data_IF_733458403715
#
_entry.id   IF_733458403715
#
_cell.length_a   1.000
_cell.length_b   1.000
_cell.length_c   1.000
_cell.angle_alpha   90.00
_cell.angle_beta   90.00
_cell.angle_gamma   90.00
#
_symmetry.space_group_name_H-M   'P 1'
#
loop_
_entity.id
_entity.type
_entity.pdbx_description
1 polymer ?
#
# COMPACT_ATOMS: atom_id res chain seq x y z
N UNK A 1 -38.14 14.17 12.43
CA UNK A 1 -37.22 13.55 12.82
C UNK A 1 -36.00 13.08 12.03
N UNK A 2 -34.62 13.53 12.36
CA UNK A 2 -34.03 12.89 11.49
C UNK A 2 -34.09 11.61 11.83
N UNK A 3 -33.80 10.68 11.04
CA UNK A 3 -33.42 9.20 11.67
C UNK A 3 -31.93 9.18 10.50
N UNK A 4 -30.87 9.06 11.73
CA UNK A 4 -29.70 8.67 11.40
C UNK A 4 -29.42 6.83 11.07
N UNK A 5 -28.58 6.48 10.16
CA UNK A 5 -28.30 5.29 9.87
C UNK A 5 -27.15 5.12 9.84
N UNK A 6 -26.25 3.85 10.62
CA UNK A 6 -25.19 3.83 10.77
C UNK A 6 -24.71 2.72 9.97
N UNK A 7 -23.56 2.43 9.25
CA UNK A 7 -22.86 1.82 8.34
C UNK A 7 -22.02 1.31 8.44
N UNK A 8 -21.63 -0.52 8.82
CA UNK A 8 -20.44 -0.83 9.03
C UNK A 8 -19.76 -1.26 7.60
N UNK A 9 -18.61 -1.53 7.69
CA UNK A 9 -17.75 -1.74 6.44
C UNK A 9 -17.04 -2.98 6.70
N UNK A 10 -16.81 -3.78 5.33
CA UNK A 10 -16.12 -4.65 5.70
C UNK A 10 -14.67 -4.58 4.51
N UNK A 11 -13.32 -4.55 4.95
CA UNK A 11 -13.01 -3.96 4.00
C UNK A 11 -11.64 -5.93 3.33
N UNK A 12 -10.92 -5.78 2.78
CA UNK A 12 -10.10 -5.79 2.16
C UNK A 12 -8.37 -5.71 3.24
N UNK A 13 -7.04 -6.82 2.59
CA UNK A 13 -5.77 -6.01 3.02
C UNK A 13 -5.28 -5.13 2.65
N UNK A 14 -5.88 -4.58 1.58
CA UNK A 14 -5.59 -2.76 0.50
C UNK A 14 -6.25 -1.72 1.67
N UNK A 15 -7.53 -2.16 2.38
CA UNK A 15 -8.52 -1.62 2.86
C UNK A 15 -9.52 -0.82 2.11
N UNK A 16 -10.12 -1.90 0.65
CA UNK A 16 -11.11 -1.63 0.03
C UNK A 16 -11.89 -2.13 0.32
N UNK A 17 -13.09 -0.96 0.13
CA UNK A 17 -14.38 -1.37 0.89
C UNK A 17 -15.36 -2.29 -0.22
N UNK A 18 -15.16 -3.77 0.15
CA UNK A 18 -16.26 -4.77 0.36
C UNK A 18 -17.61 -5.35 0.33
N UNK A 19 -18.09 -4.59 1.05
CA UNK A 19 -19.67 -4.79 2.22
C UNK A 19 -19.31 -3.54 3.20
N UNK A 20 -21.01 -2.40 2.54
CA UNK A 20 -21.71 -1.97 3.60
C UNK A 20 -22.37 -2.75 3.99
N UNK A 21 -23.04 -2.50 5.29
CA UNK A 21 -24.00 -3.40 6.20
C UNK A 21 -24.64 -2.61 6.62
N UNK A 22 -25.71 -2.04 7.69
CA UNK A 22 -26.61 -1.72 8.99
C UNK A 22 -27.15 -3.10 9.67
N UNK A 23 -27.73 -2.37 10.63
CA UNK A 23 -28.56 -3.35 11.57
C UNK A 23 -29.96 -3.47 11.08
N UNK A 24 -30.44 -2.89 10.43
CA UNK A 24 -31.55 -2.98 9.59
C UNK A 24 -31.54 -3.40 8.25
N UNK A 25 -30.23 -4.93 8.11
CA UNK A 25 -30.29 -5.92 7.08
C UNK A 25 -29.82 -5.13 5.92
N UNK A 26 -29.74 -4.16 5.85
CA UNK A 26 -29.33 -3.31 3.77
C UNK A 26 -27.75 -3.77 3.68
N UNK A 27 -27.90 -4.28 2.91
CA UNK A 27 -26.45 -4.52 2.80
C UNK A 27 -26.49 -4.35 0.85
N UNK A 28 -24.84 -3.36 0.98
CA UNK A 28 -24.50 -3.04 -0.46
C UNK A 28 -22.91 -3.73 -0.85
N UNK A 29 -22.54 -4.65 -1.43
CA UNK A 29 -21.76 -5.37 -1.67
C UNK A 29 -20.86 -4.37 -3.12
N UNK A 30 -19.48 -4.17 -3.16
CA UNK A 30 -18.75 -4.00 -4.21
C UNK A 30 -18.16 -4.69 -4.37
N UNK A 31 -18.01 -5.43 -5.90
CA UNK A 31 -17.24 -6.52 -6.36
C UNK A 31 -16.32 -5.52 -7.22
N UNK A 32 -14.99 -6.06 -7.10
CA UNK A 32 -13.52 -5.33 -8.26
C UNK A 32 -13.23 -6.48 -9.25
N UNK A 33 -12.65 -5.75 -9.87
CA UNK A 33 -11.50 -6.54 -10.66
C UNK A 33 -10.09 -6.31 -10.23
N UNK A 34 -9.23 -6.86 -10.79
CA UNK A 34 -7.98 -6.50 -9.61
C UNK A 34 -7.33 -5.27 -10.30
N UNK A 35 -7.46 -4.42 -11.16
CA UNK A 35 -7.58 -3.37 -12.03
C UNK A 35 -8.23 -2.04 -10.48
N UNK A 36 -9.05 -2.78 -9.99
CA UNK A 36 -9.89 -1.80 -9.01
C UNK A 36 -10.93 -1.60 -9.74
N UNK A 37 -11.51 -1.34 -10.65
CA UNK A 37 -12.86 -1.28 -12.02
C UNK A 37 -13.69 -2.00 -10.93
N UNK A 38 -14.49 -1.53 -10.61
CA UNK A 38 -16.30 -2.03 -10.05
C UNK A 38 -16.78 -2.64 -11.12
N UNK A 39 -17.02 -3.64 -10.53
CA UNK A 39 -17.84 -5.05 -11.51
C UNK A 39 -19.54 -4.78 -11.61
N UNK A 40 -19.63 -4.36 -10.45
CA UNK A 40 -20.95 -4.18 -10.84
C UNK A 40 -21.32 -2.89 -10.24
N UNK A 41 -21.93 -1.52 -10.47
CA UNK A 41 -22.18 -0.64 -10.24
C UNK A 41 -23.54 -0.41 -9.03
N UNK A 42 -23.52 -1.29 -8.24
CA UNK A 42 -24.64 -1.53 -7.09
C UNK A 42 -24.28 -0.28 -6.57
N UNK A 43 -25.30 1.13 -6.75
CA UNK A 43 -24.83 2.28 -6.08
C UNK A 43 -25.31 1.74 -4.66
N UNK A 44 -24.01 1.70 -4.01
CA UNK A 44 -23.98 2.20 -2.65
C UNK A 44 -24.09 3.32 -1.97
N UNK A 45 -24.78 3.51 -0.88
CA UNK A 45 -25.00 5.36 -1.01
C UNK A 45 -23.85 5.80 -0.45
N UNK A 46 -23.01 5.79 -0.62
CA UNK A 46 -21.53 5.79 -0.30
C UNK A 46 -20.54 5.89 -1.57
N UNK A 47 -19.05 7.07 -1.77
CA UNK A 47 -18.81 6.96 -2.49
C UNK A 47 -17.50 6.42 -2.03
N UNK A 48 -17.08 5.47 -1.30
CA UNK A 48 -15.85 5.36 -1.13
C UNK A 48 -15.94 3.78 -1.91
N UNK A 49 -14.59 3.00 -2.31
CA UNK A 49 -14.05 1.96 -2.82
C UNK A 49 -13.22 1.48 -2.80
N UNK A 50 -12.13 1.16 -3.82
CA UNK A 50 -10.84 0.79 -3.76
C UNK A 50 -9.89 1.41 -2.98
N UNK A 51 -9.24 0.59 -1.77
CA UNK A 51 -8.62 1.10 -0.94
C UNK A 51 -9.48 2.39 0.50
N UNK A 52 -10.09 2.25 0.33
CA UNK A 52 -10.87 3.21 1.10
C UNK A 52 -11.15 4.46 0.53
N UNK A 53 -10.97 4.88 -1.14
CA UNK A 53 -10.97 6.02 -1.66
C UNK A 53 -12.21 6.55 -1.95
N UNK A 54 -11.98 7.53 -2.36
CA UNK A 54 -13.49 7.99 -2.81
C UNK A 54 -13.37 8.29 -4.57
N UNK A 55 -14.79 7.64 -4.69
CA UNK A 55 -14.99 7.32 -6.37
C UNK A 55 -15.88 8.72 -6.71
N UNK A 56 -15.20 9.42 -7.67
CA UNK A 56 -15.68 10.51 -8.87
C UNK A 56 -16.51 9.57 -9.99
N UNK A 57 -18.12 9.63 -9.71
CA UNK A 57 -18.01 9.76 -10.85
C UNK A 57 -18.62 10.72 -11.79
N UNK A 58 -17.74 10.84 -12.86
CA UNK A 58 -18.02 11.95 -13.75
C UNK A 58 -18.17 11.72 -14.86
N UNK A 59 -18.94 12.05 -15.68
CA UNK A 59 -18.93 11.38 -16.98
C UNK A 59 -19.01 9.86 -17.60
N UNK A 60 -19.35 8.90 -16.60
CA UNK A 60 -18.91 7.70 -16.86
C UNK A 60 -17.87 7.19 -16.84
N UNK A 61 -16.40 8.04 -16.11
CA UNK A 61 -15.16 7.48 -15.76
C UNK A 61 -15.06 7.42 -14.37
N UNK A 62 -14.75 5.77 -14.28
CA UNK A 62 -14.64 5.50 -12.76
C UNK A 62 -13.50 6.19 -12.04
N UNK A 63 -13.07 7.39 -11.30
CA UNK A 63 -11.63 7.63 -10.69
C UNK A 63 -11.81 7.45 -9.38
N UNK A 64 -10.45 6.93 -8.92
CA UNK A 64 -10.44 7.57 -7.32
C UNK A 64 -9.84 8.26 -6.82
N UNK A 65 -10.37 9.35 -5.94
CA UNK A 65 -9.46 10.65 -5.48
C UNK A 65 -8.94 9.83 -4.34
N UNK A 66 -7.29 10.25 -4.92
CA UNK A 66 -6.28 9.64 -3.81
C UNK A 66 -5.59 11.02 -3.10
N UNK A 67 -6.05 11.90 -3.21
CA UNK A 67 -5.57 13.41 -2.62
C UNK A 67 -4.62 13.92 -3.77
N UNK A 68 -3.75 13.96 -3.51
CA UNK A 68 -2.58 14.45 -4.57
C UNK A 68 -2.64 14.19 -6.19
N UNK A 69 -3.20 12.94 -6.04
CA UNK A 69 -3.53 12.48 -7.85
C UNK A 69 -5.16 11.78 -7.96
N UNK A 70 -5.47 11.49 -9.09
CA UNK A 70 -6.46 10.59 -9.06
C UNK A 70 -6.26 9.57 -10.51
N UNK A 71 -6.72 8.11 -9.74
CA UNK A 71 -6.29 6.92 -10.16
C UNK A 71 -7.57 6.51 -11.44
N UNK A 72 -7.35 6.82 -12.59
CA UNK A 72 -7.89 5.53 -13.75
C UNK A 72 -7.69 4.72 -13.29
N UNK A 73 -8.78 3.72 -12.93
CA UNK A 73 -8.99 2.75 -12.45
C UNK A 73 -8.85 1.53 -13.86
N UNK A 74 -9.31 1.76 -15.00
CA UNK A 74 -9.67 1.10 -16.40
C UNK A 74 -8.24 1.02 -16.55
N UNK A 75 -7.38 1.80 -16.98
CA UNK A 75 -5.61 1.34 -17.28
C UNK A 75 -4.50 1.48 -16.05
N UNK A 76 -5.53 1.31 -14.49
CA UNK A 76 -4.29 1.24 -13.62
C UNK A 76 -3.22 2.28 -13.32
N UNK A 77 -3.28 3.55 -13.74
CA UNK A 77 -2.85 4.80 -13.99
C UNK A 77 -2.95 6.13 -13.18
N UNK A 78 -2.26 6.80 -12.64
CA UNK A 78 -2.70 7.98 -11.76
C UNK A 78 -2.85 8.71 -13.35
N UNK A 79 -3.60 9.93 -13.11
CA UNK A 79 -3.48 11.08 -14.38
C UNK A 79 -3.23 11.98 -14.27
N UNK A 80 -2.46 12.39 -13.10
CA UNK A 80 -1.47 13.22 -13.09
C UNK A 80 -0.27 13.02 -12.97
N UNK A 81 1.37 13.92 -13.37
CA UNK A 81 2.40 12.69 -12.32
C UNK A 81 2.50 13.29 -11.31
N UNK A 82 3.14 11.75 -10.89
CA UNK A 82 3.80 12.07 -9.04
C UNK A 82 4.40 13.40 -8.84
N UNK A 83 4.09 13.98 -8.11
CA UNK A 83 4.94 15.63 -7.58
C UNK A 83 6.17 15.04 -6.70
N UNK A 84 6.67 13.38 -6.55
CA UNK A 84 7.98 13.00 -6.38
C UNK A 84 8.81 12.09 -6.97
N UNK A 85 8.25 12.11 -8.03
CA UNK A 85 8.70 11.24 -9.73
C UNK A 85 10.17 11.89 -9.97
N UNK A 86 10.96 12.75 -9.06
CA UNK A 86 12.24 12.44 -9.20
C UNK A 86 13.11 12.05 -8.21
N UNK A 87 12.37 11.55 -7.74
CA UNK A 87 12.73 10.70 -6.46
C UNK A 87 12.68 9.17 -6.77
N UNK A 88 12.01 8.90 -7.84
CA UNK A 88 12.09 7.04 -8.35
C UNK A 88 11.97 7.44 -9.92
N UNK A 89 13.43 8.00 -10.58
CA UNK A 89 13.33 7.99 -11.95
C UNK A 89 13.42 6.42 -12.68
N UNK A 90 13.55 5.21 -11.54
CA UNK A 90 13.12 4.18 -12.13
C UNK A 90 11.89 3.69 -12.91
N UNK A 91 10.64 4.29 -12.31
CA UNK A 91 9.24 3.96 -11.93
C UNK A 91 8.36 5.65 -12.99
N UNK A 92 7.47 4.91 -13.89
CA UNK A 92 6.81 5.95 -14.45
C UNK A 92 6.12 7.05 -13.54
N UNK A 93 6.11 8.36 -13.55
CA UNK A 93 5.40 9.13 -12.94
C UNK A 93 4.33 8.93 -12.84
N UNK A 94 3.16 7.93 -13.61
CA UNK A 94 2.05 7.84 -13.88
C UNK A 94 1.91 6.53 -13.34
N UNK A 95 3.03 5.72 -12.94
CA UNK A 95 2.61 4.28 -12.19
C UNK A 95 1.67 4.58 -11.02
N UNK A 96 0.54 3.49 -10.63
CA UNK A 96 -0.04 3.46 -9.00
C UNK A 96 0.61 2.35 -8.77
N UNK A 97 1.31 2.52 -7.44
CA UNK A 97 1.82 1.20 -6.50
C UNK A 97 3.31 0.67 -7.30
N UNK A 98 3.84 1.44 -8.12
CA UNK A 98 4.73 0.89 -9.12
C UNK A 98 4.12 -0.79 -9.59
N UNK A 99 3.22 -0.77 -10.25
CA UNK A 99 2.54 -1.75 -11.16
C UNK A 99 2.09 -2.71 -9.78
N UNK A 100 2.14 -3.14 -8.36
CA UNK A 100 2.50 -4.16 -7.58
C UNK A 100 1.01 -3.83 -6.56
N UNK A 101 -0.11 -3.14 -7.47
CA UNK A 101 -1.20 -3.05 -6.43
C UNK A 101 -1.88 -4.10 -6.20
N UNK A 102 -1.68 -4.97 -5.71
CA UNK A 102 -1.65 -6.16 -5.17
C UNK A 102 -1.38 -6.22 -3.91
N UNK A 103 0.12 -5.88 -3.75
CA UNK A 103 0.88 -5.76 -2.48
C UNK A 103 1.45 -4.29 -1.86
N UNK A 104 0.95 -3.69 -2.86
CA UNK A 104 1.25 -2.05 -2.26
C UNK A 104 -0.15 -0.91 -2.44
N UNK A 105 0.20 0.06 -1.50
CA UNK A 105 -0.56 0.89 -1.38
C UNK A 105 0.15 2.19 -1.65
N UNK A 106 -1.34 3.53 -2.00
CA UNK A 106 -0.78 4.77 -1.80
C UNK A 106 -1.54 5.01 -1.34
N UNK A 107 -1.54 5.36 -0.23
CA UNK A 107 -2.31 6.46 0.57
C UNK A 107 -2.92 7.48 0.49
N UNK A 108 -1.79 8.41 -0.24
CA UNK A 108 -1.71 10.18 -0.43
C UNK A 108 -1.98 10.81 -2.04
N UNK A 109 -1.94 9.35 -2.77
CA UNK A 109 -1.44 10.03 -4.38
C UNK A 109 -0.14 10.30 -4.08
N UNK A 110 1.09 10.08 -3.38
CA UNK A 110 2.23 10.26 -3.63
C UNK A 110 3.61 9.34 -3.25
N UNK A 111 3.26 8.34 -2.44
CA UNK A 111 4.30 7.45 -1.06
C UNK A 111 3.38 6.27 -1.34
N UNK A 112 4.19 5.42 -2.25
CA UNK A 112 3.85 4.09 -2.26
C UNK A 112 4.30 3.09 -0.94
N UNK A 113 3.36 2.60 -0.12
CA UNK A 113 3.24 1.66 1.20
C UNK A 113 3.66 -0.29 1.03
N UNK A 114 3.89 -0.79 1.45
CA UNK A 114 3.94 -2.07 1.03
C UNK A 114 2.14 -2.34 1.71
N UNK A 115 1.75 -3.26 1.37
CA UNK A 115 0.59 -3.62 1.92
C UNK A 115 0.12 -4.46 2.71
N UNK A 116 1.13 -5.64 2.91
CA UNK A 116 0.98 -6.83 3.91
C UNK A 116 2.43 -7.25 4.53
N UNK A 117 1.80 -7.98 4.55
CA UNK A 117 3.14 -8.59 6.09
C UNK A 117 4.08 -9.62 4.48
N UNK A 118 3.92 -9.63 3.54
CA UNK A 118 4.82 -10.17 3.10
C UNK A 118 6.86 -9.66 2.81
N UNK A 119 6.29 -8.12 2.67
CA UNK A 119 7.93 -7.37 2.39
C UNK A 119 8.09 -7.53 3.41
N UNK A 120 7.21 -7.63 4.76
CA UNK A 120 8.32 -8.00 6.14
C UNK A 120 8.66 -8.63 6.60
N UNK A 121 7.81 -9.54 6.26
CA UNK A 121 8.73 -10.73 6.34
C UNK A 121 9.95 -11.63 5.20
N UNK A 122 10.22 -10.88 4.05
CA UNK A 122 11.30 -11.05 2.95
C UNK A 122 12.17 -9.91 3.94
N UNK A 123 12.26 -8.50 4.37
CA UNK A 123 13.20 -8.29 5.32
C UNK A 123 13.49 -8.58 6.59
N UNK A 124 12.83 -9.22 7.23
CA UNK A 124 12.46 -9.90 8.56
C UNK A 124 13.73 -11.49 7.95
N UNK A 125 13.88 -12.15 6.69
CA UNK A 125 13.92 -13.42 6.29
C UNK A 125 15.74 -12.76 6.01
N UNK A 126 16.20 -11.57 5.96
CA UNK A 126 17.30 -11.23 5.31
C UNK A 126 18.06 -11.00 6.61
N UNK A 127 17.18 -10.77 7.95
CA UNK A 127 17.55 -10.80 9.59
C UNK A 127 17.78 -11.61 10.34
N UNK A 128 18.87 -11.96 10.94
CA UNK A 128 19.09 -13.04 12.36
C UNK A 128 17.60 -13.20 12.74
N UNK A 129 17.57 -14.55 13.17
CA UNK A 129 16.36 -14.88 14.00
C UNK A 129 15.97 -13.73 15.34
N UNK A 130 16.95 -13.33 15.72
CA UNK A 130 17.08 -12.69 17.36
C UNK A 130 16.11 -11.58 16.83
N UNK A 131 16.57 -10.52 15.59
CA UNK A 131 16.47 -9.71 15.40
C UNK A 131 15.37 -9.49 14.50
N UNK A 132 14.75 -9.76 14.04
CA UNK A 132 13.14 -10.42 13.13
C UNK A 132 12.14 -9.91 14.15
N UNK A 133 12.32 -10.03 15.56
CA UNK A 133 11.26 -9.25 16.56
C UNK A 133 10.98 -7.94 16.61
N UNK A 134 11.99 -7.44 16.28
CA UNK A 134 12.19 -6.14 16.08
C UNK A 134 12.14 -5.25 15.17
N UNK A 135 11.83 -5.56 14.05
CA UNK A 135 11.12 -5.62 12.57
C UNK A 135 9.26 -5.69 12.98
N UNK A 136 8.45 -4.45 12.96
CA UNK A 136 6.96 -4.52 13.07
C UNK A 136 6.68 -3.46 11.89
N UNK A 137 5.48 -3.93 11.46
CA UNK A 137 4.79 -2.29 11.07
C UNK A 137 3.95 -1.41 11.91
N UNK A 138 4.03 -0.55 12.25
CA UNK A 138 3.32 0.39 13.19
C UNK A 138 1.74 0.48 12.35
N UNK A 139 1.13 0.99 12.97
CA UNK A 139 -0.37 1.56 12.88
C UNK A 139 -1.00 1.96 11.05
N UNK A 140 0.60 2.65 11.29
CA UNK A 140 0.10 3.22 9.63
C UNK A 140 0.92 2.81 8.68
N UNK A 141 1.57 1.20 8.66
CA UNK A 141 2.33 0.28 7.79
C UNK A 141 3.62 1.00 7.70
N UNK A 142 4.08 1.34 8.26
CA UNK A 142 5.58 1.64 8.19
C UNK A 142 6.33 0.66 9.42
N UNK A 143 7.60 0.59 9.13
CA UNK A 143 8.56 0.55 10.24
C UNK A 143 8.26 0.81 11.34
N UNK A 144 7.98 0.30 12.06
CA UNK A 144 8.19 0.81 13.87
C UNK A 144 10.12 1.26 14.57
N UNK A 145 10.05 2.37 14.28
CA UNK A 145 11.15 2.98 14.19
C UNK A 145 11.41 2.50 15.93
N UNK A 146 10.33 2.68 16.67
CA UNK A 146 11.02 2.61 18.22
C UNK A 146 11.43 1.21 18.26
N UNK A 147 11.01 0.68 18.09
CA UNK A 147 10.87 -1.24 18.03
C UNK A 147 12.52 -1.47 17.51
N UNK A 148 11.99 -0.76 16.37
CA UNK A 148 13.79 -1.05 15.67
C UNK A 148 14.92 -0.28 16.25
N UNK A 149 14.84 0.18 16.68
CA UNK A 149 16.19 0.95 17.51
C UNK A 149 16.34 0.43 18.83
N UNK A 150 15.13 -0.52 19.28
CA UNK A 150 15.45 -1.16 20.98
C UNK A 150 16.43 -2.53 20.47
N UNK A 151 16.58 -3.14 19.31
CA UNK A 151 17.40 -4.00 19.06
C UNK A 151 18.95 -3.48 19.58
N UNK A 152 19.90 -4.00 20.39
CA UNK A 152 21.38 -3.95 20.28
C UNK A 152 21.68 -4.83 20.16
N UNK A 153 21.67 -6.03 18.97
CA UNK A 153 22.72 -6.68 18.64
C UNK A 153 23.35 -6.16 17.34
N UNK A 154 24.31 -7.42 17.07
CA UNK A 154 25.79 -6.42 16.01
C UNK A 154 25.20 -7.29 14.62
N UNK A 155 24.16 -7.21 14.12
CA UNK A 155 23.96 -7.59 12.54
C UNK A 155 24.31 -6.64 11.62
N UNK A 156 25.14 -6.86 10.80
CA UNK A 156 25.45 -5.65 9.50
C UNK A 156 23.79 -5.40 8.75
N UNK A 157 23.31 -6.39 8.36
CA UNK A 157 22.06 -6.19 7.73
C UNK A 157 21.24 -5.51 8.65
N UNK A 158 20.81 -6.01 9.69
CA UNK A 158 20.14 -4.84 10.85
C UNK A 158 20.68 -3.57 10.90
N UNK A 159 21.68 -3.29 10.64
CA UNK A 159 22.27 -1.97 10.82
C UNK A 159 22.31 -1.09 9.60
N UNK A 160 22.05 -1.69 8.42
CA UNK A 160 21.79 -1.31 7.15
C UNK A 160 20.86 -0.74 7.52
N UNK A 161 19.87 -1.67 7.51
CA UNK A 161 18.18 -1.28 8.08
C UNK A 161 17.68 -0.40 8.63
N UNK A 162 18.58 0.07 9.58
CA UNK A 162 18.29 0.79 11.05
C UNK A 162 18.48 2.16 10.25
N UNK A 163 20.08 2.06 9.86
CA UNK A 163 20.13 3.45 8.48
C UNK A 163 18.93 3.72 7.87
N UNK A 164 18.71 3.04 6.89
CA UNK A 164 17.20 3.36 6.07
C UNK A 164 16.42 3.77 6.45
N UNK A 165 15.53 2.97 7.16
CA UNK A 165 14.73 3.05 8.19
C UNK A 165 14.65 4.30 9.00
N UNK A 166 16.23 4.75 9.66
CA UNK A 166 16.32 6.34 10.71
C UNK A 166 16.60 7.76 9.34
N UNK A 167 16.68 7.10 8.33
CA UNK A 167 16.82 8.19 7.32
C UNK A 167 15.99 9.32 7.05
N UNK A 168 16.10 9.96 6.47
CA UNK A 168 14.93 11.47 6.03
C UNK A 168 14.85 10.97 4.76
N UNK A 169 14.77 9.94 3.99
CA UNK A 169 14.67 9.52 2.71
C UNK A 169 13.53 7.75 2.64
N UNK A 170 12.80 8.19 2.08
CA UNK A 170 11.78 7.05 2.06
C UNK A 170 12.81 5.94 1.01
N UNK A 171 12.44 4.58 1.68
CA UNK A 171 12.93 3.55 1.26
C UNK A 171 11.83 2.32 1.13
N UNK A 172 11.92 2.62 -0.01
CA UNK A 172 10.47 1.62 -0.73
C UNK A 172 11.49 0.17 -0.79
N UNK A 173 10.82 -1.13 -0.10
CA UNK A 173 11.29 -2.34 -0.82
C UNK A 173 10.22 -2.86 -1.44
N UNK A 174 10.74 -2.81 -2.96
CA UNK A 174 10.13 -3.47 -4.39
C UNK A 174 10.39 -5.18 -4.02
N UNK A 175 9.43 -5.96 -4.40
CA UNK A 175 9.60 -7.17 -4.46
C UNK A 175 10.05 -7.68 -6.21
N UNK A 176 10.75 -7.42 -6.24
CA UNK A 176 11.65 -7.76 -7.59
C UNK A 176 11.68 -9.51 -7.83
N UNK A 177 11.15 -9.80 -8.57
CA UNK A 177 11.32 -11.57 -9.25
C UNK A 177 12.73 -11.92 -9.57
N UNK A 178 13.57 -10.81 -9.86
CA UNK A 178 14.79 -10.89 -10.23
C UNK A 178 15.88 -10.71 -8.59
N UNK A 179 16.25 -11.75 -8.12
CA UNK A 179 16.49 -11.11 -6.42
C UNK A 179 18.33 -11.10 -6.72
N UNK A 180 18.79 -10.25 -7.14
CA UNK A 180 20.58 -10.20 -7.26
C UNK A 180 20.64 -9.79 -5.82
N UNK A 181 21.69 -10.75 -4.49
CA UNK A 181 21.83 -10.43 -3.56
C UNK A 181 23.69 -10.40 -3.65
N UNK A 182 24.16 -8.94 -3.14
CA UNK A 182 25.07 -9.50 -2.71
C UNK A 182 25.77 -10.39 -1.49
N UNK A 183 27.11 -11.27 -1.89
CA UNK A 183 27.34 -11.75 -0.63
C UNK A 183 27.96 -11.12 0.22
N UNK A 184 28.63 -11.55 0.91
CA UNK A 184 29.83 -10.71 2.32
C UNK A 184 30.79 -10.86 1.38
N UNK A 185 31.52 -11.22 0.46
CA UNK A 185 32.34 -10.92 -0.73
C UNK A 185 32.02 -10.23 -1.84
N UNK A 186 30.79 -9.27 -2.02
CA UNK A 186 30.75 -8.95 -3.01
C UNK A 186 30.02 -9.42 -4.56
N UNK A 187 30.04 -10.73 -4.10
CA UNK A 187 29.55 -11.72 -5.59
C UNK A 187 27.90 -11.03 -6.02
N UNK A 188 27.66 -10.90 -6.53
CA UNK A 188 25.76 -11.09 -7.11
C UNK A 188 25.27 -12.72 -7.24
N UNK A 189 25.22 -12.90 -6.34
CA UNK A 189 24.08 -14.22 -6.35
C UNK A 189 22.51 -14.06 -7.09
N UNK A 190 21.97 -14.60 -7.75
CA UNK A 190 20.80 -15.19 -8.39
C UNK A 190 19.78 -16.21 -7.49
#
# INVERSE_FOLDING_TARGET
KMSFSYYYTSKDHLGSIWLYWNSLSNKYSNIYYPSGIMREKRRSPFNYGLTGKEIVYDNGLDEYFFGARTLFAPINRFNQPDPLCEEYYHISPYAYCANNFINALDPDGRKIKPAGTAELIMIQNTLPKDARNYVKLDKNGLIDRTLLNSYGGKSLNFNNLKTLVNSNRMVEVILDNKFTFMDQNGRLGT
#
